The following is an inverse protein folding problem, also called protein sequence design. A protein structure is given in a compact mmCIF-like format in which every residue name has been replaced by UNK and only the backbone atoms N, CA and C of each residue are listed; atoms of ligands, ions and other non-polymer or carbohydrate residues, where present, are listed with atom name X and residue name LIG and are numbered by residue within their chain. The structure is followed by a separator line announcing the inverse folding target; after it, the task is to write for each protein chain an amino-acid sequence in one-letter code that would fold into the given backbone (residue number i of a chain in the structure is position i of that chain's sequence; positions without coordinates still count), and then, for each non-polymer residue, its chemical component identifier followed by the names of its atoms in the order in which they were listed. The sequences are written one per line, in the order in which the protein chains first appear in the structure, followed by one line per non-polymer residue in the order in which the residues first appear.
data_IF_249825184576
#
_entry.id   IF_249825184576
#
_cell.length_a   1.000
_cell.length_b   1.000
_cell.length_c   1.000
_cell.angle_alpha   90.00
_cell.angle_beta   90.00
_cell.angle_gamma   90.00
#
_symmetry.space_group_name_H-M   'P 1'
#
loop_
_entity.id
_entity.type
_entity.pdbx_description
1 polymer ?
#
# COMPACT_ATOMS: atom_id res chain seq x y z
N UNK A 1 -72.66 -5.04 -25.68
CA UNK A 1 -71.78 -6.23 -26.14
C UNK A 1 -71.10 -6.03 -26.98
N UNK A 2 -69.37 -5.83 -26.98
CA UNK A 2 -68.94 -7.27 -26.07
C UNK A 2 -67.41 -6.49 -25.55
N UNK A 3 -66.37 -7.51 -24.73
CA UNK A 3 -66.14 -6.92 -23.28
C UNK A 3 -64.75 -7.13 -23.96
N UNK A 4 -63.77 -6.05 -23.05
CA UNK A 4 -62.26 -6.96 -22.61
C UNK A 4 -61.23 -6.30 -23.62
N UNK A 5 -60.27 -5.93 -22.94
CA UNK A 5 -58.73 -5.72 -22.93
C UNK A 5 -57.91 -4.74 -22.43
N UNK A 6 -58.33 -4.10 -21.09
CA UNK A 6 -57.55 -3.21 -20.40
C UNK A 6 -56.28 -3.51 -20.21
N UNK A 7 -55.19 -3.36 -21.19
CA UNK A 7 -53.66 -4.16 -21.11
C UNK A 7 -52.83 -2.75 -20.33
N UNK A 8 -53.18 -2.73 -19.00
CA UNK A 8 -51.96 -2.21 -18.46
C UNK A 8 -50.53 -2.74 -18.32
N UNK A 9 -49.86 -1.93 -18.76
CA UNK A 9 -48.12 -2.44 -19.21
C UNK A 9 -47.88 -2.56 -17.83
N UNK A 10 -47.49 -4.10 -17.37
CA UNK A 10 -46.64 -4.18 -16.48
C UNK A 10 -45.64 -3.16 -16.11
N UNK A 11 -45.04 -2.54 -14.90
CA UNK A 11 -43.44 -1.87 -14.75
C UNK A 11 -42.53 -2.81 -14.78
N UNK A 12 -41.30 -2.83 -15.87
CA UNK A 12 -40.25 -3.43 -15.56
C UNK A 12 -39.27 -3.68 -14.32
N UNK A 13 -39.88 -4.84 -14.06
CA UNK A 13 -39.25 -5.24 -12.84
C UNK A 13 -37.69 -5.26 -13.37
N UNK A 14 -37.12 -4.33 -11.88
CA UNK A 14 -35.61 -4.02 -11.83
C UNK A 14 -34.47 -5.47 -11.69
N UNK A 15 -33.92 -5.43 -13.12
CA UNK A 15 -32.91 -6.74 -13.02
C UNK A 15 -32.40 -6.67 -12.20
N UNK A 16 -32.68 -7.04 -10.69
CA UNK A 16 -31.63 -7.20 -9.43
C UNK A 16 -30.23 -7.64 -10.07
N UNK A 17 -29.04 -6.25 -10.40
CA UNK A 17 -28.03 -6.20 -10.50
C UNK A 17 -27.57 -7.43 -9.36
N UNK A 18 -26.67 -8.78 -9.67
CA UNK A 18 -25.98 -9.18 -8.59
C UNK A 18 -24.77 -8.72 -8.40
N UNK A 19 -24.99 -8.76 -7.21
CA UNK A 19 -23.86 -8.20 -6.05
C UNK A 19 -23.36 -9.18 -6.30
N UNK A 20 -21.80 -9.21 -7.00
CA UNK A 20 -20.68 -9.60 -6.65
C UNK A 20 -19.68 -9.49 -5.35
N UNK A 21 -19.95 -10.26 -4.36
CA UNK A 21 -19.44 -9.79 -3.36
C UNK A 21 -17.58 -11.01 -3.62
N UNK A 22 -17.41 -9.80 -4.51
CA UNK A 22 -15.39 -10.45 -4.81
C UNK A 22 -14.60 -8.93 -3.73
N UNK A 23 -14.05 -9.67 -2.73
CA UNK A 23 -13.16 -9.15 -2.16
C UNK A 23 -13.68 -8.26 -0.88
N UNK A 24 -12.67 -8.30 0.00
CA UNK A 24 -12.66 -7.64 1.71
C UNK A 24 -13.59 -6.10 1.31
N UNK A 25 -14.63 -6.39 2.27
CA UNK A 25 -15.57 -4.86 2.01
C UNK A 25 -14.99 -4.29 3.05
N UNK A 26 -13.90 -3.29 2.63
CA UNK A 26 -13.05 -2.17 3.86
C UNK A 26 -14.41 -1.26 3.49
N UNK A 27 -15.23 -0.76 4.64
CA UNK A 27 -15.39 0.73 4.64
C UNK A 27 -14.24 1.63 4.91
N UNK A 28 -13.72 2.33 4.59
CA UNK A 28 -12.84 3.55 5.44
C UNK A 28 -13.51 4.28 5.84
N UNK A 29 -13.46 4.18 7.04
CA UNK A 29 -14.61 4.84 8.31
C UNK A 29 -13.35 6.07 8.45
N UNK A 30 -14.25 7.21 8.91
CA UNK A 30 -13.77 7.97 9.80
C UNK A 30 -12.84 7.56 11.12
N UNK A 31 -11.59 7.66 10.86
CA UNK A 31 -10.51 7.03 12.08
C UNK A 31 -10.67 8.66 13.22
N UNK A 32 -11.36 7.76 14.46
CA UNK A 32 -11.54 8.10 15.54
C UNK A 32 -10.14 7.97 15.77
N UNK A 33 -9.49 9.26 15.68
CA UNK A 33 -8.24 9.00 16.41
C UNK A 33 -8.01 9.82 17.64
N UNK A 34 -7.88 9.19 18.53
CA UNK A 34 -8.32 9.67 20.38
C UNK A 34 -7.51 11.14 20.13
N UNK A 35 -7.69 12.30 20.93
CA UNK A 35 -7.01 13.90 20.69
C UNK A 35 -5.39 13.45 21.38
N UNK A 36 -4.48 13.28 20.74
CA UNK A 36 -3.15 13.17 21.19
C UNK A 36 -2.46 12.09 20.92
N UNK A 37 -2.93 10.71 20.58
CA UNK A 37 -2.35 9.69 20.06
C UNK A 37 -0.94 9.64 18.95
N UNK A 38 -0.10 9.56 19.84
CA UNK A 38 1.12 9.79 18.70
C UNK A 38 1.52 8.26 18.41
N UNK A 39 1.99 7.76 17.60
CA UNK A 39 1.87 6.68 16.73
C UNK A 39 3.42 5.95 17.63
N UNK A 40 3.59 4.86 17.84
CA UNK A 40 5.05 4.19 18.77
C UNK A 40 6.12 4.74 17.64
N UNK A 41 6.08 4.39 16.47
CA UNK A 41 7.13 4.40 15.79
C UNK A 41 7.76 6.10 15.25
N UNK A 42 6.80 6.97 15.22
CA UNK A 42 7.23 8.75 15.65
C UNK A 42 7.87 8.51 17.33
N UNK A 43 7.28 8.37 18.26
CA UNK A 43 7.88 8.56 19.32
C UNK A 43 9.19 7.80 19.11
N UNK A 44 9.67 6.90 18.89
CA UNK A 44 10.77 6.35 18.40
C UNK A 44 11.62 7.24 17.86
N UNK A 45 11.17 7.72 16.17
CA UNK A 45 11.90 8.39 15.90
C UNK A 45 12.42 9.54 16.81
N UNK A 46 11.60 10.30 16.99
CA UNK A 46 12.40 11.74 18.04
C UNK A 46 13.05 11.37 19.48
N UNK A 47 12.48 10.42 20.02
CA UNK A 47 13.47 10.14 21.20
C UNK A 47 14.72 9.10 20.89
N UNK A 48 14.78 8.80 19.64
CA UNK A 48 16.34 6.95 19.78
C UNK A 48 16.42 7.79 18.61
N UNK A 49 15.88 7.77 17.28
CA UNK A 49 16.74 7.29 15.75
C UNK A 49 17.39 8.93 15.50
N UNK A 50 16.63 9.91 16.11
CA UNK A 50 16.90 11.27 15.70
C UNK A 50 18.01 12.26 16.16
N UNK A 51 18.60 11.42 17.38
CA UNK A 51 19.17 11.07 18.50
C UNK A 51 20.62 10.67 17.79
N UNK A 52 20.34 9.46 17.41
CA UNK A 52 21.17 8.42 17.46
C UNK A 52 22.50 9.04 15.66
N UNK A 53 21.33 9.53 15.01
CA UNK A 53 21.73 9.83 13.59
C UNK A 53 22.39 11.44 13.55
N UNK A 54 22.03 12.37 14.54
CA UNK A 54 22.82 13.70 14.97
C UNK A 54 24.25 13.34 15.66
N UNK A 55 24.43 12.24 16.43
CA UNK A 55 25.61 11.56 16.79
C UNK A 55 26.45 11.17 15.94
N UNK A 56 26.09 10.31 14.78
CA UNK A 56 26.42 9.71 13.87
C UNK A 56 26.90 10.77 13.06
N UNK A 57 25.88 11.29 12.30
CA UNK A 57 26.95 12.09 11.31
C UNK A 57 27.17 13.39 11.35
N UNK A 58 27.00 13.74 12.67
CA UNK A 58 27.75 15.35 13.16
C UNK A 58 26.46 16.39 12.50
N UNK A 59 25.36 16.43 12.51
CA UNK A 59 24.82 17.21 11.92
C UNK A 59 24.42 18.85 12.59
N UNK A 60 24.62 19.84 12.62
CA UNK A 60 24.80 20.89 12.93
C UNK A 60 23.10 21.37 13.63
N UNK A 61 22.41 21.09 12.59
CA UNK A 61 20.72 21.88 12.56
C UNK A 61 19.85 20.46 12.35
N UNK A 62 19.25 20.55 13.48
CA UNK A 62 18.03 19.33 14.17
C UNK A 62 17.06 18.65 12.77
N UNK A 63 16.82 20.04 11.99
CA UNK A 63 16.15 20.10 10.81
C UNK A 63 16.75 19.23 9.42
N UNK A 64 17.98 19.16 9.53
CA UNK A 64 19.11 18.20 8.70
C UNK A 64 18.71 17.03 8.85
N UNK A 65 18.36 16.52 9.94
CA UNK A 65 18.37 14.98 10.45
C UNK A 65 17.37 14.33 9.32
N UNK A 66 17.53 13.18 8.46
CA UNK A 66 16.77 12.80 8.13
C UNK A 66 15.31 11.94 7.90
N UNK A 67 14.31 12.18 7.52
CA UNK A 67 13.00 11.72 7.90
C UNK A 67 12.51 11.08 6.41
N UNK A 68 11.48 9.68 7.13
CA UNK A 68 10.42 9.76 6.02
C UNK A 68 9.59 10.96 5.10
N UNK A 69 9.58 10.87 3.61
CA UNK A 69 8.51 11.85 3.51
C UNK A 69 7.29 11.10 3.40
N UNK A 70 7.33 9.95 2.77
CA UNK A 70 6.01 9.68 2.52
C UNK A 70 6.63 7.79 1.97
N UNK A 71 5.28 6.96 2.21
CA UNK A 71 5.15 5.36 1.93
C UNK A 71 4.59 4.91 0.76
N UNK A 72 5.00 5.00 -0.38
CA UNK A 72 4.10 4.72 -1.34
C UNK A 72 3.96 2.97 -2.00
N UNK A 73 2.39 2.58 -2.02
CA UNK A 73 2.31 1.16 -2.13
C UNK A 73 2.02 1.02 -3.41
N UNK A 74 2.50 0.26 -3.87
CA UNK A 74 1.72 0.00 -5.46
C UNK A 74 1.72 -1.34 -5.81
N UNK A 75 0.66 -2.03 -6.57
CA UNK A 75 0.39 -3.43 -6.67
C UNK A 75 -0.06 -3.01 -8.39
N UNK A 76 1.34 -3.22 -9.35
CA UNK A 76 0.98 -4.06 -10.74
C UNK A 76 0.27 -5.10 -11.08
N UNK A 77 -0.82 -4.68 -11.91
CA UNK A 77 -1.85 -6.00 -12.52
C UNK A 77 -1.79 -6.33 -13.79
N UNK A 78 -0.87 -5.90 -14.47
CA UNK A 78 -0.85 -6.01 -16.09
C UNK A 78 -1.66 -7.31 -16.38
N UNK A 79 -1.61 -8.43 -16.13
CA UNK A 79 -2.35 -9.29 -16.77
C UNK A 79 -3.79 -9.33 -16.31
N UNK A 80 -4.40 -8.62 -15.36
CA UNK A 80 -5.29 -8.41 -14.84
C UNK A 80 -6.20 -7.23 -16.08
N UNK A 81 -5.74 -6.22 -16.03
CA UNK A 81 -5.84 -4.95 -17.39
C UNK A 81 -6.84 -5.70 -18.19
N UNK A 82 -7.21 -7.33 -18.48
CA UNK A 82 -8.69 -7.56 -19.33
C UNK A 82 -9.74 -7.37 -18.46
N UNK A 83 -9.33 -7.93 -16.63
CA UNK A 83 -10.59 -8.25 -16.07
C UNK A 83 -10.52 -7.42 -14.74
N UNK A 84 -11.91 -6.53 -14.75
CA UNK A 84 -11.73 -4.86 -13.83
C UNK A 84 -12.02 -5.48 -12.87
N UNK A 85 -12.90 -7.01 -12.22
CA UNK A 85 -13.02 -7.65 -10.80
C UNK A 85 -11.37 -7.95 -10.37
N UNK A 86 -10.53 -8.52 -10.65
CA UNK A 86 -9.31 -8.48 -10.15
C UNK A 86 -8.80 -6.87 -9.52
N UNK A 87 -8.75 -5.60 -10.83
CA UNK A 87 -8.42 -4.86 -10.39
C UNK A 87 -9.18 -4.07 -8.75
N UNK A 88 -10.56 -4.51 -9.14
CA UNK A 88 -11.46 -3.96 -8.00
C UNK A 88 -11.00 -4.68 -6.27
N UNK A 89 -10.35 -6.01 -6.55
CA UNK A 89 -10.08 -6.79 -5.51
C UNK A 89 -8.75 -6.38 -4.97
N UNK A 90 -7.74 -5.86 -5.72
CA UNK A 90 -6.62 -5.74 -5.82
C UNK A 90 -6.80 -4.04 -5.31
N UNK A 91 -7.45 -3.17 -5.41
CA UNK A 91 -8.10 -2.04 -4.73
C UNK A 91 -8.33 -2.09 -3.37
N UNK A 92 -8.93 -3.37 -3.27
CA UNK A 92 -9.80 -3.57 -1.74
C UNK A 92 -8.85 -3.92 -0.75
N UNK A 93 -7.88 -4.62 -1.52
CA UNK A 93 -6.98 -5.60 -0.41
C UNK A 93 -6.02 -4.39 -0.28
N UNK A 94 -5.77 -3.39 -1.10
CA UNK A 94 -4.81 -2.19 -0.44
C UNK A 94 -5.42 -1.51 0.17
N UNK A 95 -6.44 -1.25 -0.16
CA UNK A 95 -7.48 -0.19 0.86
C UNK A 95 -7.46 -0.78 2.11
N UNK A 96 -7.51 -2.36 2.73
CA UNK A 96 -7.65 -2.91 4.06
C UNK A 96 -5.90 -2.51 4.84
N UNK A 97 -5.12 -3.13 3.87
CA UNK A 97 -3.22 -2.77 4.08
C UNK A 97 -3.20 -1.64 4.56
N UNK A 98 -3.10 -0.32 3.78
CA UNK A 98 -3.34 0.92 4.32
C UNK A 98 -3.93 1.85 4.90
N UNK A 99 -5.30 0.69 5.28
CA UNK A 99 -6.30 1.39 5.93
C UNK A 99 -6.87 3.27 5.80
N UNK A 100 -6.30 3.32 3.96
CA UNK A 100 -6.41 4.43 3.09
C UNK A 100 -7.19 4.07 1.88
N UNK A 101 -7.82 4.77 1.06
CA UNK A 101 -8.77 4.11 0.12
C UNK A 101 -7.63 4.55 -1.06
N UNK A 102 -7.11 3.59 -1.96
CA UNK A 102 -6.56 3.01 -3.06
C UNK A 102 -6.87 3.51 -4.04
N UNK A 103 -5.66 3.98 -5.00
CA UNK A 103 -6.09 5.32 -6.43
C UNK A 103 -6.09 3.83 -7.12
N UNK A 104 -6.97 3.57 -8.50
CA UNK A 104 -6.70 2.95 -9.68
C UNK A 104 -5.39 3.54 -10.63
N UNK A 105 -4.62 3.19 -11.17
CA UNK A 105 -3.86 3.23 -11.80
C UNK A 105 -4.08 2.91 -13.36
N UNK A 106 -4.36 3.73 -14.06
CA UNK A 106 -4.93 4.48 -15.18
C UNK A 106 -3.40 4.03 -16.68
N UNK A 107 -4.05 3.42 -17.19
CA UNK A 107 -2.10 3.46 -18.40
C UNK A 107 -2.37 5.08 -19.12
N UNK A 108 -1.45 5.75 -19.57
CA UNK A 108 -1.20 6.57 -20.72
C UNK A 108 -1.05 6.91 -21.76
N UNK A 109 -0.46 5.42 -21.96
CA UNK A 109 0.28 5.22 -23.46
C UNK A 109 -0.37 3.81 -23.80
N UNK A 110 -0.75 3.68 -25.13
CA UNK A 110 -0.92 2.36 -25.61
C UNK A 110 0.26 1.54 -26.20
N UNK A 111 0.20 0.07 -25.69
CA UNK A 111 1.57 -0.63 -26.09
C UNK A 111 0.52 -1.84 -26.30
N UNK A 112 1.26 -2.33 -27.46
CA UNK A 112 -0.12 -3.88 -28.45
C UNK A 112 0.94 -4.78 -27.60
N UNK A 113 1.96 -4.99 -27.61
CA UNK A 113 3.01 -6.10 -26.62
C UNK A 113 2.11 -6.06 -25.40
N UNK A 114 2.20 -5.22 -24.58
CA UNK A 114 1.13 -5.85 -23.75
C UNK A 114 -0.55 -5.66 -23.34
N UNK A 115 -0.88 -5.86 -25.01
CA UNK A 115 -2.46 -5.20 -24.72
C UNK A 115 -2.98 -4.55 -24.12
N UNK A 116 -2.19 -3.32 -23.93
CA UNK A 116 -2.63 -2.38 -23.24
C UNK A 116 -3.18 -0.87 -23.94
N UNK A 117 -4.68 -0.50 -23.66
CA UNK A 117 -5.03 0.74 -24.47
C UNK A 117 -5.13 1.93 -23.45
N UNK A 118 -5.28 2.88 -23.85
CA UNK A 118 -4.69 4.10 -22.99
C UNK A 118 -6.54 4.19 -21.95
N UNK A 119 -6.38 4.84 -20.96
CA UNK A 119 -7.36 4.37 -20.15
C UNK A 119 -7.84 3.46 -19.73
N UNK A 120 -7.36 2.35 -20.04
CA UNK A 120 -7.34 1.22 -18.97
C UNK A 120 -7.06 1.07 -17.52
N UNK A 121 -7.41 0.32 -17.03
CA UNK A 121 -6.91 0.22 -15.45
C UNK A 121 -5.78 -1.24 -15.74
N UNK A 122 -4.86 -0.61 -14.88
CA UNK A 122 -3.64 -1.59 -14.84
C UNK A 122 -3.23 -1.79 -13.14
N UNK A 123 -3.46 -0.94 -12.36
CA UNK A 123 -3.26 -1.76 -11.07
C UNK A 123 -3.92 -0.49 -9.89
N UNK A 124 -3.38 -0.44 -8.84
CA UNK A 124 -3.84 0.69 -7.50
C UNK A 124 -2.59 1.11 -6.61
N UNK A 125 -2.74 2.03 -6.35
CA UNK A 125 -1.44 2.56 -5.59
C UNK A 125 -2.01 3.36 -4.86
N UNK A 126 -1.39 3.56 -3.47
CA UNK A 126 -1.97 4.62 -2.16
C UNK A 126 -0.61 5.01 -1.66
N UNK A 127 -0.39 6.50 -1.12
CA UNK A 127 0.51 7.03 -0.89
C UNK A 127 -0.09 7.53 0.43
N UNK A 128 0.79 7.10 1.96
CA UNK A 128 0.45 7.04 3.46
C UNK A 128 1.93 8.54 3.42
N UNK A 129 1.24 9.06 4.26
CA UNK A 129 1.78 10.19 5.21
C UNK A 129 1.36 10.76 6.68
N UNK A 130 1.95 11.21 7.38
CA UNK A 130 1.79 11.42 8.52
C UNK A 130 1.50 10.66 9.69
N UNK A 131 0.69 10.45 9.99
CA UNK A 131 0.87 8.92 11.40
C UNK A 131 0.14 7.61 10.65
N UNK A 132 -0.51 7.91 9.54
CA UNK A 132 -0.36 6.46 8.86
C UNK A 132 0.57 5.76 8.42
N UNK A 133 1.50 6.59 7.77
CA UNK A 133 2.35 5.63 7.35
C UNK A 133 3.58 5.24 8.95
N UNK A 134 3.32 5.93 9.19
CA UNK A 134 4.25 5.44 11.25
C UNK A 134 3.63 3.85 11.21
N UNK A 135 2.36 3.86 11.64
CA UNK A 135 2.09 2.85 11.88
C UNK A 135 1.58 1.69 10.81
N UNK A 136 1.89 2.33 9.45
CA UNK A 136 2.01 1.28 8.69
C UNK A 136 3.31 0.20 8.89
N UNK A 137 4.44 1.46 8.55
CA UNK A 137 6.02 0.88 9.15
C UNK A 137 5.92 0.00 10.39
N UNK A 138 5.10 0.09 11.21
CA UNK A 138 5.08 -0.55 12.51
C UNK A 138 4.28 -1.78 12.20
N UNK A 139 3.41 -2.19 11.47
CA UNK A 139 2.92 -3.35 11.18
C UNK A 139 3.38 -4.04 10.17
N UNK A 140 4.04 -2.94 9.01
CA UNK A 140 5.10 -4.05 7.97
C UNK A 140 6.58 -4.53 8.90
N UNK A 141 6.59 -4.43 9.92
CA UNK A 141 8.20 -4.75 9.83
C UNK A 141 8.13 -5.63 11.67
N UNK A 142 6.80 -5.64 12.67
CA UNK A 142 6.69 -6.22 13.86
C UNK A 142 5.17 -7.57 13.30
N UNK A 143 4.62 -7.09 11.99
CA UNK A 143 4.00 -8.26 12.01
C UNK A 143 4.15 -8.93 10.48
N UNK A 144 4.32 -8.15 9.41
CA UNK A 144 4.44 -8.79 7.72
C UNK A 144 5.61 -9.22 7.76
N UNK A 145 6.52 -8.69 7.86
CA UNK A 145 8.01 -9.22 7.56
C UNK A 145 8.55 -10.71 7.81
N UNK A 146 7.90 -10.59 9.44
CA UNK A 146 8.51 -12.08 9.81
C UNK A 146 7.37 -13.36 9.05
N UNK A 147 6.06 -12.88 8.76
CA UNK A 147 5.47 -13.62 8.13
C UNK A 147 5.82 -13.91 6.38
N UNK A 148 6.63 -13.26 6.08
CA UNK A 148 7.00 -13.54 4.68
C UNK A 148 7.83 -14.94 4.68
N UNK A 149 7.25 -15.46 3.68
CA UNK A 149 7.86 -17.02 3.42
C UNK A 149 9.48 -16.69 2.99
N UNK A 150 10.26 -18.12 3.45
CA UNK A 150 11.37 -17.42 3.31
C UNK A 150 12.68 -16.09 3.70
N UNK A 151 12.14 -15.56 4.94
CA UNK A 151 12.40 -14.25 5.23
C UNK A 151 14.12 -13.80 5.32
N UNK A 152 15.23 -13.69 4.55
CA UNK A 152 16.93 -13.60 4.95
C UNK A 152 16.69 -12.24 5.45
N UNK A 153 15.92 -11.63 5.65
CA UNK A 153 16.19 -9.84 5.80
C UNK A 153 16.07 -9.10 4.38
N UNK A 154 16.09 -8.17 4.34
CA UNK A 154 15.85 -6.89 3.05
C UNK A 154 17.38 -7.39 3.00
N UNK A 155 17.08 -6.62 1.85
CA UNK A 155 18.70 -5.88 0.44
C UNK A 155 18.70 -4.59 1.06
N UNK A 156 20.25 -4.87 1.58
CA UNK A 156 20.63 -3.45 1.81
C UNK A 156 20.93 -2.30 0.65
N UNK A 157 21.31 -3.32 -0.68
CA UNK A 157 21.48 -2.53 -1.73
C UNK A 157 20.21 -1.91 -2.52
N UNK A 158 19.26 -1.90 -2.28
CA UNK A 158 18.38 -1.53 -2.78
C UNK A 158 17.59 -0.06 -2.69
N UNK A 159 18.69 0.75 -2.24
CA UNK A 159 18.44 2.34 -2.37
C UNK A 159 18.74 3.05 -3.84
N UNK A 160 18.47 3.90 -3.77
CA UNK A 160 18.44 4.43 -5.21
C UNK A 160 19.70 5.64 -5.51
N UNK A 161 20.49 5.68 -4.82
CA UNK A 161 21.73 6.57 -4.39
C UNK A 161 21.44 7.95 -4.26
N UNK A 162 20.07 8.10 -4.00
CA UNK A 162 19.58 9.28 -3.53
C UNK A 162 18.48 9.21 -2.22
N UNK A 163 19.05 8.08 -1.19
CA UNK A 163 18.38 8.12 -0.02
C UNK A 163 16.72 7.32 -0.29
N UNK A 164 16.41 7.21 -1.64
CA UNK A 164 15.19 6.38 -1.23
C UNK A 164 15.34 5.26 -1.00
N UNK A 165 14.53 3.98 -0.65
CA UNK A 165 14.51 2.41 -0.36
C UNK A 165 13.40 1.90 -1.02
N UNK A 166 13.66 0.86 -1.98
CA UNK A 166 12.47 -0.04 -2.27
C UNK A 166 12.90 -1.12 -2.69
N UNK A 167 11.60 -1.92 -1.58
CA UNK A 167 11.62 -3.30 -1.53
C UNK A 167 10.16 -3.75 -2.48
N UNK A 168 10.13 -5.10 -3.26
CA UNK A 168 9.42 -5.91 -3.45
C UNK A 168 9.13 -7.00 -2.46
N UNK A 169 7.38 -6.92 -2.52
CA UNK A 169 7.30 -8.08 -1.74
C UNK A 169 6.23 -9.07 -2.86
N UNK A 170 6.93 -10.61 -2.60
CA UNK A 170 6.28 -11.22 -3.61
C UNK A 170 4.75 -11.51 -3.37
N UNK A 171 4.12 -11.74 -2.21
CA UNK A 171 3.03 -12.03 -1.59
C UNK A 171 2.23 -10.75 -0.81
N UNK A 172 0.93 -10.65 -0.93
CA UNK A 172 0.49 -9.12 -0.21
C UNK A 172 -0.24 -10.27 1.11
N UNK A 173 -0.34 -11.10 0.96
CA UNK A 173 -1.06 -12.32 2.09
C UNK A 173 -0.97 -12.19 3.33
N UNK A 174 0.77 -11.56 3.51
CA UNK A 174 1.34 -11.50 4.87
C UNK A 174 0.65 -10.95 5.78
N UNK A 175 0.05 -9.91 5.47
CA UNK A 175 -0.92 -8.63 6.03
C UNK A 175 -1.89 -10.00 6.77
N UNK A 176 -2.44 -9.39 7.97
CA UNK A 176 -2.81 -9.90 8.29
C UNK A 176 -4.60 -9.40 8.50
N UNK A 177 -4.87 -8.25 8.14
CA UNK A 177 -5.84 -7.86 7.14
C UNK A 177 -6.82 -8.01 6.02
N UNK A 178 -5.60 -9.06 5.28
CA UNK A 178 -6.24 -9.84 4.53
C UNK A 178 -6.93 -10.57 4.88
N UNK A 179 -7.83 -11.28 4.59
CA UNK A 179 -8.71 -12.66 4.36
C UNK A 179 -8.42 -13.68 3.58
N UNK A 180 -7.50 -14.64 3.56
CA UNK A 180 -6.97 -15.44 3.09
C UNK A 180 -8.35 -15.96 2.25
N UNK A 181 -8.92 -16.46 2.62
CA UNK A 181 -9.93 -17.05 1.95
C UNK A 181 -11.14 -16.60 0.82
N UNK A 182 -11.06 -15.44 1.46
CA UNK A 182 -11.65 -14.49 -0.08
C UNK A 182 -10.48 -14.11 -1.16
N UNK A 183 -9.37 -14.40 -1.00
CA UNK A 183 -8.47 -13.71 -1.66
C UNK A 183 -8.51 -15.05 -2.88
N UNK A 184 -8.36 -14.79 -3.81
CA UNK A 184 -8.62 -15.80 -5.44
C UNK A 184 -7.51 -15.45 -6.16
N UNK A 185 -6.31 -14.35 -6.04
CA UNK A 185 -5.52 -14.34 -6.57
C UNK A 185 -4.21 -13.55 -5.25
N UNK A 186 -3.12 -13.65 -5.79
CA UNK A 186 -2.05 -13.53 -4.54
C UNK A 186 -1.28 -12.83 -5.61
N UNK A 187 -1.40 -11.19 -4.80
CA UNK A 187 -0.63 -10.39 -5.85
C UNK A 187 0.77 -10.41 -5.59
N UNK A 188 2.27 -10.10 -6.06
CA UNK A 188 2.84 -9.38 -5.66
C UNK A 188 2.74 -7.35 -5.69
N UNK A 189 3.07 -6.85 -4.83
CA UNK A 189 3.02 -5.33 -4.48
C UNK A 189 4.77 -4.87 -4.04
N UNK A 190 4.68 -3.50 -4.33
CA UNK A 190 5.97 -2.59 -4.41
C UNK A 190 5.35 -1.59 -3.20
N UNK A 191 6.87 -1.75 -2.48
CA UNK A 191 7.08 -0.69 -1.45
C UNK A 191 8.18 0.22 -1.44
N UNK A 192 7.93 1.63 -1.32
CA UNK A 192 9.18 2.47 -1.79
C UNK A 192 8.62 3.61 -0.49
N UNK A 193 9.65 3.66 0.28
CA UNK A 193 10.26 4.55 1.31
C UNK A 193 10.36 5.83 0.91
N UNK A 194 9.94 6.85 0.58
CA UNK A 194 10.52 8.00 0.23
C UNK A 194 11.35 8.56 1.69
N UNK A 195 12.68 9.13 1.73
CA UNK A 195 13.73 9.95 2.87
C UNK A 195 13.82 11.04 2.10
N UNK A 196 13.92 11.84 2.94
CA UNK A 196 14.50 13.20 2.83
C UNK A 196 16.39 13.09 2.98
N UNK A 197 16.74 11.96 3.65
CA UNK A 197 18.23 11.55 3.08
C UNK A 197 18.86 12.22 1.57
N UNK A 198 19.85 12.19 1.60
CA UNK A 198 20.71 12.42 0.60
C UNK A 198 21.58 11.30 -0.13
N UNK A 199 22.02 10.39 0.90
CA UNK A 199 23.07 10.13 0.61
C UNK A 199 22.28 8.46 0.84
N UNK A 200 22.84 7.22 0.61
CA UNK A 200 22.49 6.16 1.25
C UNK A 200 22.62 5.45 1.90
N UNK A 201 24.13 6.01 2.82
CA UNK A 201 24.13 5.84 4.34
C UNK A 201 23.48 6.52 5.13
N UNK A 202 23.17 7.56 4.68
CA UNK A 202 21.92 7.94 5.99
C UNK A 202 20.49 7.57 5.72
N UNK A 203 20.11 7.08 4.68
CA UNK A 203 19.02 6.48 4.45
C UNK A 203 19.13 4.96 5.14
N UNK A 204 19.96 4.72 5.12
CA UNK A 204 20.23 3.50 6.00
C UNK A 204 20.29 3.29 7.24
N UNK A 205 21.38 4.19 8.26
CA UNK A 205 21.01 4.29 9.25
C UNK A 205 19.54 4.93 9.27
N UNK A 206 19.21 5.56 8.45
CA UNK A 206 17.77 5.47 9.23
C UNK A 206 16.75 4.53 9.16
N UNK A 207 16.75 3.32 8.15
CA UNK A 207 16.42 2.06 8.41
C UNK A 207 16.30 1.40 9.39
N UNK A 208 17.68 1.33 9.28
CA UNK A 208 18.19 0.47 11.12
C UNK A 208 18.06 1.14 11.90
N UNK A 209 17.71 1.81 12.37
CA UNK A 209 17.21 3.06 13.15
C UNK A 209 15.55 2.84 13.58
N UNK A 210 14.51 2.30 13.13
CA UNK A 210 13.35 1.68 12.59
C UNK A 210 13.53 0.11 12.78
N UNK A 211 14.62 -0.65 13.15
CA UNK A 211 14.72 -1.40 13.07
C UNK A 211 14.26 -2.37 11.90
N UNK A 212 14.50 -2.20 10.56
CA UNK A 212 14.38 -2.87 9.76
C UNK A 212 15.19 -4.23 9.45
N UNK A 213 14.62 -5.03 9.38
CA UNK A 213 15.82 -6.54 9.15
C UNK A 213 16.76 -6.85 8.05
N UNK A 214 17.74 -5.31 7.81
CA UNK A 214 18.44 -6.04 6.74
C UNK A 214 19.67 -7.03 6.73
N UNK A 215 19.34 -7.95 5.82
CA UNK A 215 20.65 -9.10 5.94
C UNK A 215 22.12 -8.38 6.36
N UNK A 216 22.50 -9.17 7.38
CA UNK A 216 24.26 -8.83 7.44
C UNK A 216 24.76 -10.01 6.50
N UNK A 217 25.25 -8.73 5.70
CA UNK A 217 26.85 -9.49 4.44
C UNK A 217 27.65 -9.50 4.96
#
# INVERSE_FOLDING_TARGET
MSEAGEKAAKPKKDAKRREVNAGTQVSVGERATEKGYVPRFKKRYNETVRPALMQKFGYTNQMQVPKINKVVLNIGAGEAASDSKKIQQALNDLTAIAGQKAVVTRAKKAIATFKIREGLAIGAKVTLRGDIMYEFIDRLITMALPRVRDFRGINPKSFDGRGNYAMGMKEHVVFLEIDYDKTETVWGMDIVFNTSAKTDEEAKALLEGFQFPFTSN
#
